data_IF_073819232277
#
_entry.id   IF_073819232277
#
_cell.length_a   1.000
_cell.length_b   1.000
_cell.length_c   1.000
_cell.angle_alpha   90.00
_cell.angle_beta   90.00
_cell.angle_gamma   90.00
#
_symmetry.space_group_name_H-M   'P 1'
#
loop_
_entity.id
_entity.type
_entity.pdbx_description
1 polymer ?
#
# COMPACT_ATOMS: atom_id res chain seq x y z
N UNK A 1 27.70 4.39 45.03
CA UNK A 1 26.79 3.47 44.23
C UNK A 1 25.31 4.79 43.97
N UNK A 2 25.62 5.16 42.39
CA UNK A 2 24.34 5.75 42.32
C UNK A 2 22.66 4.83 41.87
N UNK A 3 21.96 4.88 42.32
CA UNK A 3 20.82 3.89 42.13
C UNK A 3 20.79 4.09 40.60
N UNK A 4 20.67 2.47 40.17
CA UNK A 4 19.65 2.20 39.29
C UNK A 4 18.43 2.91 38.95
N UNK A 5 17.99 3.49 37.95
CA UNK A 5 16.65 4.26 37.72
C UNK A 5 16.08 2.90 37.18
N UNK A 6 15.41 2.66 37.85
CA UNK A 6 14.05 1.68 37.58
C UNK A 6 13.56 2.20 36.37
N UNK A 7 13.77 2.03 34.80
CA UNK A 7 13.26 2.58 33.67
C UNK A 7 12.04 1.01 33.78
N UNK A 8 11.00 1.88 34.71
CA UNK A 8 9.24 0.66 34.28
C UNK A 8 9.28 1.53 33.39
N UNK A 9 8.75 1.17 32.16
CA UNK A 9 7.75 1.39 31.23
C UNK A 9 6.22 2.19 31.58
N UNK A 10 5.89 3.13 31.42
CA UNK A 10 4.94 4.14 31.80
C UNK A 10 3.31 2.92 31.00
N UNK A 11 2.60 2.36 31.99
CA UNK A 11 1.32 2.14 31.39
C UNK A 11 0.78 2.63 30.47
N UNK A 12 0.44 3.51 30.89
CA UNK A 12 0.00 4.60 29.94
C UNK A 12 0.17 4.79 28.18
N UNK A 13 1.83 4.88 28.28
CA UNK A 13 2.03 5.32 27.04
C UNK A 13 2.07 3.66 26.32
N UNK A 14 2.63 2.46 27.27
CA UNK A 14 2.31 1.26 26.19
C UNK A 14 0.93 0.97 25.96
N UNK A 15 -0.17 1.55 26.61
CA UNK A 15 -1.53 1.30 26.28
C UNK A 15 -2.06 1.96 25.09
N UNK A 16 -1.74 3.04 25.25
CA UNK A 16 -1.94 4.34 24.02
C UNK A 16 -1.29 3.80 22.84
N UNK A 17 0.14 3.50 23.07
CA UNK A 17 1.16 2.68 21.50
C UNK A 17 0.42 1.43 20.49
N UNK A 18 -0.09 0.71 21.88
CA UNK A 18 -0.66 -0.89 21.39
C UNK A 18 -1.78 -0.61 20.59
N UNK A 19 -3.06 0.98 21.31
CA UNK A 19 -4.52 0.84 21.00
C UNK A 19 -4.20 1.78 19.55
N UNK A 20 -3.03 2.50 19.47
CA UNK A 20 -3.23 3.04 17.79
C UNK A 20 -2.02 2.22 16.62
N UNK A 21 -1.54 1.40 17.20
CA UNK A 21 -1.57 0.03 16.43
C UNK A 21 -2.60 -0.66 16.08
N UNK A 22 -3.45 -1.29 17.02
CA UNK A 22 -4.50 -2.35 17.05
C UNK A 22 -5.45 -1.41 15.43
N UNK A 23 -5.68 -0.17 15.93
CA UNK A 23 -6.67 0.78 14.99
C UNK A 23 -6.02 0.75 13.42
N UNK A 24 -4.53 0.44 13.65
CA UNK A 24 -3.84 0.59 12.66
C UNK A 24 -3.73 -0.27 11.39
N UNK A 25 -3.85 -1.07 12.36
CA UNK A 25 -4.11 -3.13 11.96
C UNK A 25 -5.43 -3.18 11.50
N UNK A 26 -6.29 -2.80 11.88
CA UNK A 26 -7.87 -2.69 11.69
C UNK A 26 -8.27 -1.42 10.33
N UNK A 27 -7.43 -0.68 9.83
CA UNK A 27 -7.77 0.35 8.86
C UNK A 27 -6.93 -0.63 7.86
N UNK A 28 -5.66 -1.34 8.19
CA UNK A 28 -5.06 -1.81 6.91
C UNK A 28 -6.24 -3.19 6.12
N UNK A 29 -6.68 -3.73 7.14
CA UNK A 29 -7.29 -4.94 6.91
C UNK A 29 -8.67 -4.66 6.36
N UNK A 30 -9.43 -3.38 6.74
CA UNK A 30 -10.25 -3.08 5.97
C UNK A 30 -9.78 -2.72 4.61
N UNK A 31 -9.10 -2.17 4.61
CA UNK A 31 -8.49 -1.25 3.25
C UNK A 31 -7.86 -2.60 2.25
N UNK A 32 -7.53 -3.59 2.78
CA UNK A 32 -7.18 -4.99 2.04
C UNK A 32 -8.33 -5.69 1.71
N UNK A 33 -9.25 -5.41 2.19
CA UNK A 33 -10.77 -6.44 2.26
C UNK A 33 -11.52 -5.40 1.23
N UNK A 34 -11.71 -3.90 0.83
CA UNK A 34 -11.92 -3.40 -0.05
C UNK A 34 -11.81 -3.33 -1.11
N UNK A 35 -9.83 -3.52 -1.30
CA UNK A 35 -9.16 -3.39 -2.28
C UNK A 35 -9.60 -4.94 -3.31
N UNK A 36 -9.71 -6.22 -2.09
CA UNK A 36 -9.97 -7.31 -2.36
C UNK A 36 -11.34 -7.62 -3.63
N UNK A 37 -12.32 -6.63 -3.51
CA UNK A 37 -13.35 -6.66 -3.77
C UNK A 37 -13.12 -6.13 -5.34
N UNK A 38 -12.00 -5.77 -6.16
CA UNK A 38 -11.80 -4.62 -7.18
C UNK A 38 -11.76 -5.98 -8.51
N UNK A 39 -11.23 -7.56 -7.89
CA UNK A 39 -11.46 -8.20 -9.04
C UNK A 39 -12.49 -8.97 -9.53
N UNK A 40 -13.55 -8.84 -8.29
CA UNK A 40 -14.82 -9.57 -8.72
C UNK A 40 -15.37 -8.44 -9.74
N UNK A 41 -15.74 -7.05 -9.31
CA UNK A 41 -16.16 -6.17 -9.55
C UNK A 41 -15.71 -5.80 -11.24
N UNK A 42 -13.56 -6.17 -11.21
CA UNK A 42 -13.41 -5.71 -12.78
C UNK A 42 -13.55 -6.96 -13.46
N UNK A 43 -13.86 -8.24 -13.37
CA UNK A 43 -14.28 -9.29 -13.82
C UNK A 43 -15.92 -9.30 -14.58
N UNK A 44 -17.11 -8.87 -13.54
CA UNK A 44 -18.40 -8.49 -14.07
C UNK A 44 -18.04 -7.61 -15.89
N UNK A 45 -17.26 -6.41 -15.47
CA UNK A 45 -17.20 -5.64 -16.50
C UNK A 45 -16.10 -5.68 -17.86
N UNK A 46 -15.10 -6.54 -17.30
CA UNK A 46 -14.28 -7.19 -18.49
C UNK A 46 -15.19 -8.59 -19.44
N UNK A 47 -15.70 -9.20 -18.69
CA UNK A 47 -16.96 -10.08 -19.40
C UNK A 47 -17.82 -9.45 -20.07
N UNK A 48 -18.27 -8.58 -19.99
CA UNK A 48 -19.21 -7.44 -20.73
C UNK A 48 -18.55 -7.19 -22.28
N UNK A 49 -17.29 -6.98 -22.59
CA UNK A 49 -16.46 -6.01 -23.16
C UNK A 49 -15.76 -4.79 -22.92
N UNK A 50 -15.80 -4.60 -21.49
CA UNK A 50 -14.96 -3.27 -20.93
C UNK A 50 -13.33 -3.93 -21.18
N UNK A 51 -12.62 -2.84 -21.55
CA UNK A 51 -10.93 -3.16 -21.59
C UNK A 51 -10.45 -3.14 -19.90
N UNK A 52 -9.62 -3.89 -19.97
CA UNK A 52 -8.47 -3.36 -18.75
C UNK A 52 -8.16 -2.13 -18.61
N UNK A 53 -8.01 -1.02 -19.37
CA UNK A 53 -7.31 0.09 -19.88
C UNK A 53 -8.73 1.39 -19.00
N UNK A 54 -9.32 1.03 -20.11
CA UNK A 54 -10.96 1.63 -19.40
C UNK A 54 -11.30 1.33 -18.17
N UNK A 55 -11.40 0.01 -17.69
CA UNK A 55 -12.10 0.27 -16.68
C UNK A 55 -11.15 0.87 -15.52
N UNK A 56 -10.22 0.48 -15.29
CA UNK A 56 -8.72 1.49 -14.62
C UNK A 56 -8.88 2.84 -15.03
N UNK A 57 -8.86 3.23 -15.93
CA UNK A 57 -9.09 4.79 -16.29
C UNK A 57 -10.32 5.48 -15.79
N UNK A 58 -11.50 5.00 -15.75
CA UNK A 58 -12.90 5.43 -15.53
C UNK A 58 -12.85 5.17 -13.52
N UNK A 59 -12.35 4.39 -13.15
CA UNK A 59 -12.30 4.08 -11.68
C UNK A 59 -11.05 4.84 -11.35
N UNK A 60 -10.12 5.52 -11.83
CA UNK A 60 -9.38 6.15 -11.27
C UNK A 60 -9.85 7.85 -11.34
N UNK A 61 -10.33 8.17 -12.53
CA UNK A 61 -11.07 9.34 -12.74
C UNK A 61 -12.31 9.45 -11.99
N UNK A 62 -13.08 8.71 -11.32
CA UNK A 62 -14.01 8.60 -10.60
C UNK A 62 -13.60 8.58 -9.21
N UNK A 63 -12.65 7.82 -8.94
CA UNK A 63 -12.25 8.20 -7.64
C UNK A 63 -11.98 10.00 -7.29
N UNK A 64 -10.79 10.05 -8.18
CA UNK A 64 -10.06 10.84 -8.06
C UNK A 64 -11.41 12.59 -7.95
N UNK A 65 -12.33 12.41 -8.18
CA UNK A 65 -13.26 13.37 -8.76
C UNK A 65 -14.21 13.48 -7.25
N UNK A 66 -14.28 12.54 -6.50
CA UNK A 66 -15.30 12.12 -5.52
C UNK A 66 -14.37 12.95 -4.45
N UNK A 67 -12.89 12.28 -4.37
CA UNK A 67 -12.02 13.18 -3.57
C UNK A 67 -11.56 14.28 -3.41
N UNK A 68 -11.98 15.06 -4.43
CA UNK A 68 -11.55 16.31 -4.94
C UNK A 68 -12.09 17.13 -3.87
N UNK A 69 -13.46 16.86 -3.82
CA UNK A 69 -13.86 17.87 -2.60
C UNK A 69 -13.53 18.08 -1.32
N UNK A 70 -13.17 16.56 -0.53
CA UNK A 70 -12.88 16.45 0.64
C UNK A 70 -11.63 16.96 0.67
N UNK A 71 -10.79 16.72 -0.29
CA UNK A 71 -9.12 16.98 -0.55
C UNK A 71 -9.48 18.23 -0.47
N UNK A 72 -10.04 18.75 -1.52
CA UNK A 72 -10.02 20.57 -1.08
C UNK A 72 -10.58 21.20 0.27
N UNK A 73 -11.19 20.61 0.90
CA UNK A 73 -11.66 20.81 2.25
C UNK A 73 -10.65 20.97 3.29
N UNK A 74 -9.58 19.14 3.03
CA UNK A 74 -8.73 19.37 3.72
C UNK A 74 -7.32 20.45 4.07
N UNK A 75 -7.40 20.96 2.58
CA UNK A 75 -6.43 22.28 2.24
C UNK A 75 -6.57 23.41 2.53
N UNK A 76 -8.01 23.61 3.13
CA UNK A 76 -8.21 24.86 3.19
C UNK A 76 -7.55 25.96 4.44
N UNK A 77 -6.73 26.83 3.78
CA UNK A 77 -5.90 27.83 4.38
C UNK A 77 -4.47 26.96 4.20
N UNK A 78 -4.60 26.20 3.83
CA UNK A 78 -2.61 25.17 3.43
C UNK A 78 -2.31 24.61 2.16
N UNK A 79 -3.01 25.26 1.43
CA UNK A 79 -2.92 25.10 -0.30
C UNK A 79 -1.06 25.26 -0.47
N UNK A 80 -0.22 25.75 0.17
CA UNK A 80 1.20 25.41 0.28
C UNK A 80 1.62 24.05 0.31
N UNK A 81 1.29 23.08 0.89
CA UNK A 81 1.09 21.66 1.25
C UNK A 81 1.40 20.89 -0.09
N UNK A 82 0.74 21.59 -1.16
CA UNK A 82 0.64 20.86 -1.74
C UNK A 82 1.46 20.98 -2.83
N UNK A 83 2.17 22.65 -3.05
CA UNK A 83 3.30 22.95 -3.63
C UNK A 83 4.49 22.33 -2.98
N UNK A 84 4.47 22.35 -1.46
CA UNK A 84 5.79 21.77 -0.71
C UNK A 84 5.93 20.20 -0.91
N UNK A 85 4.98 19.74 -1.24
CA UNK A 85 4.52 17.85 -1.30
C UNK A 85 4.16 17.26 -2.63
N UNK A 86 4.27 18.50 -4.14
CA UNK A 86 3.85 18.50 -5.17
C UNK A 86 4.85 16.64 -5.80
N UNK A 87 5.89 16.93 -5.90
CA UNK A 87 7.24 15.96 -6.58
C UNK A 87 6.30 14.65 -5.27
N UNK A 88 6.28 14.73 -4.09
CA UNK A 88 5.60 13.40 -3.73
C UNK A 88 4.11 13.16 -4.57
N UNK A 89 3.29 13.90 -4.89
CA UNK A 89 1.72 13.55 -4.64
C UNK A 89 2.47 13.14 -6.45
N UNK A 90 3.07 13.47 -7.43
CA UNK A 90 3.67 13.02 -8.41
C UNK A 90 3.90 11.63 -8.74
N UNK A 91 4.98 11.45 -7.81
CA UNK A 91 5.50 10.53 -8.21
C UNK A 91 4.50 9.40 -7.35
N UNK A 92 4.08 9.43 -6.34
CA UNK A 92 2.87 8.09 -5.97
C UNK A 92 1.88 8.40 -7.09
N UNK A 93 1.50 8.84 -7.80
CA UNK A 93 0.28 9.27 -8.77
C UNK A 93 0.66 8.18 -10.02
N UNK A 94 2.21 8.39 -10.28
CA UNK A 94 2.98 8.27 -11.37
C UNK A 94 3.54 6.67 -10.50
N UNK A 95 3.82 6.80 -9.95
CA UNK A 95 4.94 5.05 -10.18
C UNK A 95 3.79 4.21 -9.02
N UNK A 96 3.16 5.39 -7.83
CA UNK A 96 2.77 4.04 -7.15
C UNK A 96 1.22 3.50 -8.10
N UNK A 97 0.36 4.59 -8.58
CA UNK A 97 -1.05 4.54 -8.89
C UNK A 97 -0.79 4.04 -10.46
N UNK A 98 -0.33 4.66 -11.51
CA UNK A 98 -0.46 4.60 -13.13
C UNK A 98 0.82 3.83 -13.40
N UNK A 99 1.79 3.69 -13.30
CA UNK A 99 2.64 2.73 -13.35
C UNK A 99 2.66 1.46 -12.92
N UNK A 100 2.26 1.38 -11.85
CA UNK A 100 2.10 0.14 -10.88
C UNK A 100 0.94 -0.69 -11.92
N UNK A 101 -0.30 0.06 -12.18
CA UNK A 101 -1.33 -0.91 -12.47
C UNK A 101 -1.09 -1.04 -14.44
N UNK A 102 -0.41 -0.26 -14.73
CA UNK A 102 -0.20 -0.25 -16.53
C UNK A 102 1.14 -1.49 -16.77
N UNK A 103 2.31 -1.74 -15.84
CA UNK A 103 2.81 -3.00 -15.86
C UNK A 103 2.21 -4.05 -15.15
N UNK A 104 0.99 -4.24 -14.34
CA UNK A 104 0.71 -5.11 -13.95
C UNK A 104 -0.38 -5.35 -15.58
N UNK A 105 -1.10 -4.76 -16.34
CA UNK A 105 -2.31 -5.32 -17.19
C UNK A 105 -1.13 -5.70 -18.26
N UNK A 106 0.17 -5.25 -18.40
CA UNK A 106 0.84 -5.44 -19.24
C UNK A 106 1.75 -7.02 -18.95
N UNK A 107 1.99 -7.45 -17.78
CA UNK A 107 2.12 -8.51 -16.55
C UNK A 107 0.98 -9.75 -17.56
N UNK A 108 -0.07 -9.47 -16.93
CA UNK A 108 -1.59 -9.92 -16.98
C UNK A 108 -1.55 -10.42 -18.72
N UNK A 109 -1.70 -9.46 -19.60
CA UNK A 109 -1.76 -9.88 -21.50
C UNK A 109 -1.08 -11.07 -21.53
N UNK A 110 0.14 -10.89 -21.05
CA UNK A 110 1.10 -12.17 -21.34
C UNK A 110 1.31 -13.65 -19.87
N UNK A 111 1.05 -13.31 -19.17
CA UNK A 111 0.84 -13.84 -18.22
C UNK A 111 -0.80 -14.80 -17.49
N UNK A 112 -0.59 -15.68 -16.58
CA UNK A 112 -1.88 -15.58 -16.18
C UNK A 112 -2.14 -14.88 -15.14
N UNK A 113 -3.14 -14.47 -14.70
CA UNK A 113 -3.76 -13.14 -13.34
C UNK A 113 -3.16 -13.68 -12.34
N UNK A 114 -3.49 -14.80 -12.08
CA UNK A 114 -2.62 -15.72 -10.62
C UNK A 114 -1.35 -15.46 -11.00
N UNK A 115 -0.32 -15.56 -11.95
CA UNK A 115 1.16 -15.24 -11.99
C UNK A 115 1.81 -14.12 -11.79
N UNK A 116 0.67 -13.22 -12.52
CA UNK A 116 1.11 -12.15 -12.37
C UNK A 116 0.83 -11.23 -11.28
N UNK A 117 -0.29 -11.62 -10.14
CA UNK A 117 -0.26 -11.30 -9.03
C UNK A 117 0.57 -11.74 -8.39
N UNK A 118 0.98 -12.79 -7.92
CA UNK A 118 2.21 -13.63 -7.85
C UNK A 118 3.44 -12.45 -7.58
N UNK A 119 3.71 -11.91 -9.04
CA UNK A 119 4.94 -11.52 -8.98
C UNK A 119 4.85 -9.70 -8.74
N UNK A 120 3.58 -9.31 -8.59
CA UNK A 120 3.40 -8.08 -8.07
C UNK A 120 3.77 -8.01 -6.61
N UNK A 121 3.16 -9.13 -5.69
CA UNK A 121 3.15 -9.26 -4.60
C UNK A 121 4.08 -10.05 -4.36
N UNK A 122 5.69 -9.61 -5.18
CA UNK A 122 7.49 -9.44 -4.47
C UNK A 122 7.51 -8.56 -3.57
N UNK A 123 6.28 -7.34 -3.94
CA UNK A 123 6.52 -6.16 -3.32
C UNK A 123 7.25 -6.06 -1.76
N UNK A 124 6.72 -6.60 -0.70
CA UNK A 124 7.18 -6.88 0.53
C UNK A 124 8.66 -7.44 0.80
N UNK A 125 8.62 -8.34 0.08
CA UNK A 125 10.17 -8.95 -0.33
C UNK A 125 11.13 -7.81 -0.94
N UNK A 126 10.92 -7.08 -1.61
CA UNK A 126 11.07 -6.42 -2.22
C UNK A 126 12.00 -5.02 -1.18
N UNK A 127 10.88 -4.55 -0.11
CA UNK A 127 11.02 -4.06 0.57
C UNK A 127 11.97 -4.19 1.92
N UNK A 128 11.57 -5.79 2.17
CA UNK A 128 12.65 -6.35 3.26
C UNK A 128 13.94 -6.29 3.06
N UNK A 129 14.35 -6.64 1.76
CA UNK A 129 15.58 -6.89 0.83
C UNK A 129 16.46 -5.30 1.06
N UNK A 130 15.35 -4.22 0.62
CA UNK A 130 15.75 -2.68 0.08
C UNK A 130 16.35 -2.12 1.70
N UNK A 131 15.11 -2.00 2.69
CA UNK A 131 15.44 -2.30 4.20
C UNK A 131 17.09 -2.86 4.78
N UNK A 132 17.25 -3.79 4.59
CA UNK A 132 18.37 -4.50 4.70
C UNK A 132 19.68 -4.05 3.71
N UNK A 133 19.66 -3.90 2.86
CA UNK A 133 20.86 -3.12 1.99
C UNK A 133 21.13 -2.04 2.70
N UNK A 134 20.00 -0.82 2.76
CA UNK A 134 19.69 0.46 3.38
C UNK A 134 20.29 0.68 4.32
N UNK A 135 19.89 -0.41 5.82
CA UNK A 135 20.30 -0.05 6.64
C UNK A 135 21.98 -1.15 7.67
N UNK A 136 22.41 -2.30 6.62
CA UNK A 136 23.16 -2.70 6.40
C UNK A 136 22.94 -3.53 7.29
N UNK A 137 21.92 -4.05 8.37
CA UNK A 137 21.23 -5.15 9.17
C UNK A 137 20.43 -5.89 8.82
N UNK A 138 21.03 -7.55 8.83
CA UNK A 138 20.21 -8.54 8.69
C UNK A 138 18.79 -8.63 9.03
N UNK A 139 17.41 -8.94 8.13
CA UNK A 139 15.90 -9.07 8.65
C UNK A 139 16.38 -9.92 9.77
N UNK A 140 15.60 -9.91 11.04
CA UNK A 140 15.84 -10.89 11.75
C UNK A 140 14.91 -11.94 11.73
N UNK A 141 15.47 -13.03 12.25
CA UNK A 141 14.46 -14.64 11.95
C UNK A 141 13.11 -14.96 11.56
N UNK A 142 12.32 -13.86 12.56
CA UNK A 142 10.97 -14.11 12.55
C UNK A 142 10.12 -13.04 11.33
N UNK A 143 10.73 -11.87 10.91
CA UNK A 143 10.79 -11.23 9.42
C UNK A 143 10.98 -12.19 8.00
N UNK A 144 12.13 -13.09 7.88
CA UNK A 144 12.29 -13.41 7.45
C UNK A 144 11.73 -15.04 7.15
N UNK A 145 11.05 -15.55 8.30
CA UNK A 145 10.28 -16.62 8.28
C UNK A 145 9.13 -16.33 7.88
N UNK A 146 8.49 -15.35 8.62
CA UNK A 146 7.24 -14.50 8.31
C UNK A 146 6.69 -14.37 6.69
N UNK A 147 8.03 -13.51 6.10
CA UNK A 147 8.00 -13.47 4.41
C UNK A 147 7.89 -14.33 3.56
N UNK A 148 8.40 -15.39 4.00
CA UNK A 148 8.38 -16.90 2.81
C UNK A 148 7.42 -17.79 3.42
N UNK A 149 6.86 -17.53 4.84
CA UNK A 149 5.71 -18.32 4.87
C UNK A 149 5.02 -17.38 4.25
N UNK A 150 4.42 -15.99 4.11
CA UNK A 150 3.15 -15.28 3.42
C UNK A 150 3.21 -15.91 2.06
N UNK A 151 4.56 -15.86 1.62
CA UNK A 151 4.81 -16.19 -0.25
C UNK A 151 4.58 -17.16 -0.03
N UNK A 152 4.75 -18.31 0.48
CA UNK A 152 4.35 -19.45 0.42
C UNK A 152 2.68 -19.91 0.45
N UNK A 153 2.43 -19.24 1.53
CA UNK A 153 0.87 -18.55 1.44
C UNK A 153 0.34 -18.33 0.21
N UNK A 154 0.48 -17.24 -0.14
CA UNK A 154 0.30 -16.57 -1.51
C UNK A 154 0.45 -17.45 -2.61
N UNK A 155 1.36 -18.30 -3.04
CA UNK A 155 1.52 -19.47 -4.06
C UNK A 155 0.12 -20.46 -4.09
N UNK A 156 0.28 -20.76 -2.82
CA UNK A 156 -0.95 -22.01 -2.79
C UNK A 156 -2.47 -21.54 -3.04
N UNK A 157 -2.70 -19.61 -2.37
CA UNK A 157 -4.01 -19.28 -2.58
C UNK A 157 -4.50 -19.14 -4.06
N UNK A 158 -3.15 -18.64 -5.15
CA UNK A 158 -3.11 -18.29 -6.39
C UNK A 158 -3.45 -19.56 -7.40
N UNK A 159 -3.34 -21.01 -6.92
CA UNK A 159 -3.37 -22.15 -7.14
C UNK A 159 -2.45 -22.05 -8.77
N UNK A 160 -1.26 -22.02 -8.84
CA UNK A 160 -0.15 -22.01 -9.47
C UNK A 160 -0.35 -23.37 -10.10
N UNK A 161 -0.63 -24.61 -9.89
CA UNK A 161 -0.50 -25.77 -10.19
C UNK A 161 -0.12 -26.90 -11.83
N UNK A 162 -0.87 -25.67 -12.42
CA UNK A 162 -1.48 -25.62 -13.94
C UNK A 162 0.19 -25.59 -14.62
N UNK A 163 0.50 -26.12 -16.02
CA UNK A 163 1.80 -26.33 -17.03
C UNK A 163 1.76 -24.53 -16.92
N UNK A 164 2.29 -23.81 -16.33
CA UNK A 164 2.53 -22.10 -16.87
C UNK A 164 3.48 -21.74 -18.15
N UNK A 165 3.52 -21.95 -18.52
CA UNK A 165 4.29 -20.64 -19.97
C UNK A 165 4.72 -19.22 -19.15
N UNK A 166 5.89 -19.92 -19.48
CA UNK A 166 6.75 -18.43 -18.46
C UNK A 166 6.88 -17.55 -20.10
N UNK A 167 6.22 -16.11 -20.11
CA UNK A 167 6.87 -14.97 -20.77
C UNK A 167 7.79 -14.48 -20.06
N UNK A 168 8.80 -14.58 -20.68
CA UNK A 168 9.78 -13.80 -19.64
C UNK A 168 9.41 -11.94 -19.61
N UNK A 169 9.18 -11.96 -20.94
CA UNK A 169 8.57 -10.37 -20.77
C UNK A 169 7.41 -9.74 -19.94
N UNK A 170 6.53 -10.78 -19.78
CA UNK A 170 5.78 -10.60 -18.77
C UNK A 170 6.02 -11.06 -17.35
N UNK A 171 6.81 -11.25 -17.09
CA UNK A 171 7.49 -11.88 -15.88
C UNK A 171 8.38 -10.65 -15.30
N UNK A 172 9.22 -10.00 -16.29
CA UNK A 172 9.84 -8.06 -16.14
C UNK A 172 8.59 -7.23 -15.71
N UNK A 173 7.56 -7.13 -16.54
CA UNK A 173 6.41 -6.55 -15.81
C UNK A 173 5.77 -6.74 -14.67
N UNK A 174 5.65 -8.02 -14.35
CA UNK A 174 5.09 -8.35 -13.09
C UNK A 174 6.95 -7.68 -12.06
N UNK A 175 7.60 -7.82 -11.74
CA UNK A 175 8.57 -7.04 -10.82
C UNK A 175 8.55 -5.79 -10.79
N UNK A 176 8.29 -5.42 -12.39
CA UNK A 176 8.38 -4.23 -12.33
C UNK A 176 7.19 -3.39 -11.49
N UNK A 177 5.80 -3.87 -11.63
CA UNK A 177 5.12 -3.89 -10.76
C UNK A 177 5.16 -3.81 -9.29
N UNK A 178 6.02 -4.97 -8.86
CA UNK A 178 5.86 -5.36 -7.86
C UNK A 178 6.86 -4.22 -7.21
N UNK A 179 7.87 -3.57 -7.86
CA UNK A 179 8.69 -1.92 -7.72
C UNK A 179 8.12 -1.20 -7.20
N UNK A 180 7.03 -1.28 -8.36
CA UNK A 180 6.17 0.20 -7.76
C UNK A 180 5.43 0.15 -7.04
N UNK A 181 4.95 -1.19 -6.27
CA UNK A 181 3.91 -1.06 -5.48
C UNK A 181 5.16 -1.25 -4.19
N UNK A 182 6.48 -1.48 -4.26
CA UNK A 182 7.18 -1.22 -3.36
C UNK A 182 7.24 0.41 -2.58
N UNK A 183 7.01 0.92 -3.71
CA UNK A 183 7.83 2.21 -3.93
C UNK A 183 6.41 2.90 -3.48
N UNK A 184 4.95 2.50 -3.82
CA UNK A 184 4.11 3.22 -3.10
C UNK A 184 3.82 2.84 -1.56
N UNK A 185 4.57 2.22 -1.15
CA UNK A 185 4.32 1.85 0.31
C UNK A 185 5.19 2.65 0.95
N UNK A 186 6.89 2.51 0.36
CA UNK A 186 8.06 3.36 0.72
C UNK A 186 6.75 5.12 0.60
N UNK A 187 6.14 5.56 -0.31
CA UNK A 187 5.85 6.77 -0.15
C UNK A 187 4.55 6.87 0.80
N UNK A 188 3.76 6.22 0.61
CA UNK A 188 2.78 6.68 1.91
C UNK A 188 3.18 6.07 3.05
N UNK A 189 4.31 5.67 3.63
CA UNK A 189 4.78 5.25 4.97
C UNK A 189 5.40 6.39 5.80
N UNK A 190 5.91 7.49 4.62
CA UNK A 190 6.65 8.18 5.22
C UNK A 190 5.63 9.24 5.84
N UNK A 191 6.07 9.31 7.41
CA UNK A 191 6.00 10.37 8.12
C UNK A 191 5.97 11.86 7.63
N UNK A 192 4.83 12.22 6.85
CA UNK A 192 4.37 13.83 6.65
C UNK A 192 3.04 14.40 7.34
N UNK A 193 3.43 15.16 8.21
CA UNK A 193 2.82 15.45 9.28
C UNK A 193 2.34 16.80 8.36
N UNK A 194 2.48 17.37 7.59
CA UNK A 194 1.66 18.53 6.96
C UNK A 194 1.43 17.99 5.59
N UNK A 195 1.10 16.88 4.93
CA UNK A 195 0.15 16.31 3.91
C UNK A 195 -0.86 15.51 4.34
N UNK A 196 -2.07 15.53 4.70
CA UNK A 196 -3.84 15.09 5.28
C UNK A 196 -3.07 13.41 3.44
N UNK A 197 -3.49 12.65 4.73
CA UNK A 197 -3.89 11.57 3.48
C UNK A 197 -4.46 11.24 2.06
N UNK A 198 -5.68 11.78 2.98
CA UNK A 198 -6.78 12.19 2.18
C UNK A 198 -6.19 13.28 0.71
N UNK A 199 -5.61 14.20 1.15
CA UNK A 199 -5.01 14.68 0.08
C UNK A 199 -3.55 14.41 -0.92
N UNK A 200 -2.60 13.39 -0.41
CA UNK A 200 -2.22 12.17 -1.34
C UNK A 200 -2.88 11.06 -1.84
N UNK A 201 -3.90 10.83 -1.54
CA UNK A 201 -4.97 10.21 -2.17
C UNK A 201 -5.55 10.31 -3.48
N UNK A 202 -6.05 11.49 -3.15
CA UNK A 202 -6.68 12.41 -4.47
C UNK A 202 -5.46 12.74 -5.18
N UNK A 203 -4.71 13.50 -4.90
CA UNK A 203 -3.64 14.24 -5.84
C UNK A 203 -2.92 12.98 -6.52
N UNK A 204 -2.89 11.55 -5.90
CA UNK A 204 -2.19 10.32 -6.99
C UNK A 204 -3.41 9.85 -7.81
N UNK A 205 -4.16 9.77 -7.43
CA UNK A 205 -5.27 9.01 -7.98
C UNK A 205 -5.67 9.96 -9.60
N UNK A 206 -5.46 11.18 -9.19
CA UNK A 206 -5.74 12.63 -10.32
C UNK A 206 -4.62 12.22 -11.02
N UNK A 207 -3.21 12.61 -10.75
CA UNK A 207 -1.83 12.36 -11.64
C UNK A 207 -1.99 10.70 -12.77
N UNK A 208 -2.58 9.93 -11.57
CA UNK A 208 -2.47 8.44 -12.29
C UNK A 208 -3.85 8.62 -13.47
N UNK A 209 -4.84 9.42 -13.15
CA UNK A 209 -6.10 9.04 -14.06
C UNK A 209 -5.51 10.14 -15.02
N UNK A 210 -5.01 11.34 -15.18
CA UNK A 210 -4.13 11.96 -16.10
C UNK A 210 -3.24 11.10 -16.94
N UNK A 211 -2.35 10.38 -16.51
CA UNK A 211 -1.50 9.96 -17.25
C UNK A 211 -2.21 8.44 -17.93
N UNK A 212 -3.17 7.75 -17.59
CA UNK A 212 -4.07 6.86 -18.29
C UNK A 212 -4.56 7.39 -19.31
N UNK A 213 -5.16 8.33 -19.15
CA UNK A 213 -6.01 9.39 -20.18
C UNK A 213 -4.79 9.61 -21.64
N UNK A 214 -3.73 10.04 -20.85
CA UNK A 214 -2.46 10.40 -22.06
C UNK A 214 -2.01 9.04 -22.76
N UNK A 215 -1.92 7.90 -21.90
CA UNK A 215 -1.73 6.51 -22.47
C UNK A 215 -2.98 6.07 -23.95
N UNK A 216 -4.12 6.46 -23.02
CA UNK A 216 -5.05 6.41 -24.54
C UNK A 216 -5.29 6.67 -25.09
N UNK A 217 -4.83 8.31 -24.92
CA UNK A 217 -4.34 9.84 -26.24
C UNK A 217 -3.63 8.99 -27.17
N UNK A 218 -2.61 8.32 -26.90
CA UNK A 218 -1.65 7.84 -27.66
C UNK A 218 -1.53 6.67 -27.81
N UNK A 219 -2.25 6.11 -27.70
CA UNK A 219 -2.97 4.72 -28.45
C UNK A 219 -2.30 3.29 -27.64
N UNK A 220 -1.27 3.76 -26.51
CA UNK A 220 -0.63 2.67 -25.76
C UNK A 220 -1.65 1.94 -25.14
N UNK A 221 -3.00 2.14 -24.33
CA UNK A 221 -3.93 1.96 -23.90
C UNK A 221 -5.23 1.60 -24.95
N UNK A 222 -5.36 0.07 -24.91
CA UNK A 222 -7.36 0.09 -26.06
C UNK A 222 -8.43 0.31 -24.79
N UNK A 223 -9.34 1.04 -25.20
CA UNK A 223 -10.35 1.30 -24.52
C UNK A 223 -11.32 1.32 -25.33
N UNK A 224 -12.11 -0.03 -24.30
CA UNK A 224 -13.25 -0.28 -25.17
C UNK A 224 -14.15 -0.21 -24.17
N UNK A 225 -15.60 -0.01 -24.06
CA UNK A 225 -16.91 0.30 -23.20
C UNK A 225 -17.86 -0.73 -23.66
N UNK A 226 -18.77 -0.78 -22.58
CA UNK A 226 -20.13 -1.54 -23.08
C UNK A 226 -21.03 -0.88 -22.12
N UNK A 227 -22.28 -1.18 -22.65
CA UNK A 227 -23.63 -0.82 -21.23
C UNK A 227 -24.47 -1.87 -21.34
N UNK A 228 -23.83 -2.93 -21.74
CA UNK A 228 -24.27 -4.59 -21.29
C UNK A 228 -24.66 -4.37 -19.65
N UNK A 229 -25.52 -4.72 -19.17
CA UNK A 229 -25.95 -5.78 -18.00
C UNK A 229 -24.74 -6.84 -17.62
N UNK A 230 -24.43 -6.55 -16.53
CA UNK A 230 -23.40 -7.54 -15.71
C UNK A 230 -23.51 -8.37 -15.06
N UNK A 231 -22.85 -9.69 -14.89
CA UNK A 231 -23.48 -10.92 -13.75
C UNK A 231 -22.68 -10.67 -12.42
N UNK A 232 -23.08 -10.62 -11.30
CA UNK A 232 -22.59 -10.85 -10.15
C UNK A 232 -23.05 -12.13 -9.23
N UNK A 233 -22.51 -13.12 -9.70
CA UNK A 233 -22.92 -14.61 -9.21
C UNK A 233 -24.74 -14.47 -9.79
N UNK A 234 -25.51 -14.86 -8.98
CA UNK A 234 -26.80 -14.97 -9.34
C UNK A 234 -27.17 -13.49 -9.78
N UNK A 235 -26.90 -12.40 -9.69
CA UNK A 235 -27.66 -11.39 -9.70
C UNK A 235 -27.16 -10.67 -10.90
N UNK A 236 -27.95 -10.39 -11.86
CA UNK A 236 -28.27 -9.71 -13.03
C UNK A 236 -28.11 -7.89 -13.09
N UNK A 237 -27.07 -7.15 -12.93
CA UNK A 237 -26.82 -5.87 -12.31
C UNK A 237 -26.24 -5.03 -13.26
N UNK A 238 -27.06 -3.31 -13.95
CA UNK A 238 -26.91 -2.97 -14.52
C UNK A 238 -24.76 -2.70 -14.65
N UNK A 239 -24.28 -2.21 -15.58
CA UNK A 239 -22.90 -2.36 -15.72
C UNK A 239 -22.22 -1.12 -14.62
N UNK A 240 -23.25 -0.08 -14.31
CA UNK A 240 -22.40 0.92 -13.33
C UNK A 240 -22.35 0.17 -12.07
N UNK A 241 -23.23 -0.32 -11.58
CA UNK A 241 -23.20 -1.04 -10.03
C UNK A 241 -21.48 -1.52 -9.81
N UNK A 242 -21.22 -2.41 -11.01
CA UNK A 242 -20.00 -3.13 -10.51
C UNK A 242 -18.59 -1.76 -10.86
N UNK A 243 -18.71 -1.04 -11.29
CA UNK A 243 -18.13 0.01 -12.01
C UNK A 243 -18.50 1.07 -10.54
N UNK A 244 -19.24 1.31 -9.89
CA UNK A 244 -19.57 2.18 -9.14
C UNK A 244 -19.09 1.99 -7.56
N UNK A 245 -18.73 0.15 -7.47
CA UNK A 245 -18.23 -0.69 -6.42
C UNK A 245 -17.01 -0.47 -7.04
N UNK A 246 -16.65 -0.49 -8.02
CA UNK A 246 -15.03 -0.29 -8.38
C UNK A 246 -14.16 0.96 -8.06
N UNK A 247 -15.41 2.09 -8.09
CA UNK A 247 -14.76 3.13 -7.46
C UNK A 247 -15.14 3.68 -6.60
N UNK A 248 -16.09 3.28 -5.57
CA UNK A 248 -15.88 4.03 -4.32
C UNK A 248 -14.94 3.11 -3.44
N UNK A 249 -15.49 1.68 -3.17
CA UNK A 249 -15.59 0.52 -2.25
C UNK A 249 -13.42 0.68 -2.43
N UNK A 250 -13.29 -0.33 -4.32
CA UNK A 250 -12.28 -0.70 -4.37
C UNK A 250 -11.65 0.38 -4.46
N UNK A 251 -11.43 1.74 -4.46
CA UNK A 251 -10.50 2.58 -5.27
C UNK A 251 -10.44 3.90 -4.01
N UNK A 252 -11.59 4.68 -3.88
CA UNK A 252 -11.59 6.00 -2.72
C UNK A 252 -11.39 5.38 -1.48
N UNK A 253 -12.32 3.92 -1.14
CA UNK A 253 -12.35 3.99 0.85
C UNK A 253 -10.80 2.74 0.77
N UNK A 254 -10.22 2.07 -0.64
CA UNK A 254 -9.46 1.21 -0.15
C UNK A 254 -7.84 2.28 -0.40
N UNK A 255 -8.03 3.01 -1.22
CA UNK A 255 -6.67 3.92 -0.93
C UNK A 255 -6.43 5.17 -0.12
N UNK A 256 -7.66 5.39 0.76
CA UNK A 256 -7.55 6.79 1.87
C UNK A 256 -7.57 5.50 2.89
N UNK A 257 -7.46 4.47 2.99
CA UNK A 257 -7.54 3.75 4.20
C UNK A 257 -6.25 2.80 3.88
N UNK A 258 -5.55 2.71 2.77
CA UNK A 258 -4.23 2.22 2.51
C UNK A 258 -3.50 3.04 2.81
N UNK A 259 -3.57 4.41 3.01
CA UNK A 259 -2.20 5.27 2.79
C UNK A 259 -2.80 5.32 4.28
N UNK A 260 -3.88 5.76 5.07
CA UNK A 260 -3.83 5.72 6.55
C UNK A 260 -2.97 4.29 6.94
N UNK A 261 -3.37 3.34 6.76
CA UNK A 261 -3.11 2.35 7.05
C UNK A 261 -0.87 2.20 7.40
N UNK A 262 -0.70 2.49 5.83
CA UNK A 262 1.17 2.46 5.56
C UNK A 262 1.67 3.59 6.61
N UNK A 263 0.64 4.83 6.60
CA UNK A 263 1.51 5.81 7.84
C UNK A 263 1.47 5.41 9.40
N UNK A 264 0.84 5.02 9.66
CA UNK A 264 0.44 4.10 11.01
C UNK A 264 1.10 3.36 11.82
N UNK A 265 1.30 1.95 9.87
CA UNK A 265 2.25 0.91 10.11
C UNK A 265 3.54 0.71 10.08
N UNK A 266 3.88 1.95 9.26
CA UNK A 266 4.97 1.71 8.18
C UNK A 266 4.74 0.63 7.48
N UNK A 267 6.05 1.20 6.05
CA UNK A 267 6.16 0.43 4.68
C UNK A 267 5.86 -1.28 4.86
N UNK A 268 6.94 -1.78 6.03
CA UNK A 268 6.87 -3.45 5.65
C UNK A 268 5.59 -3.47 6.71
N UNK A 269 5.21 -3.59 7.54
CA UNK A 269 3.95 -3.75 8.24
C UNK A 269 2.62 -3.98 7.29
N UNK A 270 2.81 -2.49 6.74
CA UNK A 270 1.50 -2.55 5.59
C UNK A 270 1.72 -3.48 4.54
N UNK A 271 3.08 -3.28 3.70
CA UNK A 271 2.47 -4.37 2.94
C UNK A 271 2.63 -5.72 3.11
N UNK A 272 2.87 -6.20 4.35
CA UNK A 272 2.24 -7.71 4.33
C UNK A 272 1.30 -7.59 4.64
N UNK A 273 0.54 -6.60 5.70
CA UNK A 273 -0.68 -6.58 5.79
C UNK A 273 -1.58 -7.02 4.46
N UNK A 274 -1.09 -6.03 3.67
CA UNK A 274 -1.43 -6.25 2.55
C UNK A 274 -2.04 -7.43 2.04
N UNK A 275 -0.92 -8.27 1.95
CA UNK A 275 -1.41 -9.60 1.11
C UNK A 275 -2.81 -10.49 1.60
N UNK A 276 -3.28 -9.93 2.78
CA UNK A 276 -4.51 -10.55 3.45
C UNK A 276 -5.86 -10.10 2.13
N UNK A 277 -5.34 -8.81 1.17
CA UNK A 277 -6.28 -8.92 0.31
C UNK A 277 -6.19 -9.90 -1.12
N UNK A 278 -5.44 -10.43 -1.11
CA UNK A 278 -6.08 -12.01 -1.64
C UNK A 278 -6.72 -12.68 -1.33
N UNK A 279 -6.91 -12.97 0.33
CA UNK A 279 -7.66 -13.42 1.18
C UNK A 279 -9.38 -13.20 0.97
N UNK A 280 -9.45 -11.70 1.17
CA UNK A 280 -10.02 -11.24 1.12
C UNK A 280 -10.83 -11.29 -0.77
N UNK A 281 -10.13 -11.43 -1.71
CA UNK A 281 -10.51 -11.25 -3.35
C UNK A 281 -10.99 -12.54 -3.32
N UNK A 282 -9.99 -14.01 -2.53
CA UNK A 282 -11.05 -15.02 -2.74
C UNK A 282 -12.31 -15.51 -1.90
N UNK A 283 -12.76 -14.65 -0.88
CA UNK A 283 -13.39 -14.63 0.01
C UNK A 283 -14.98 -13.62 -0.91
N UNK A 284 -14.70 -12.75 -1.48
CA UNK A 284 -15.31 -12.43 -2.38
C UNK A 284 -15.53 -12.71 -4.30
N UNK A 285 -15.05 -13.75 -4.14
CA UNK A 285 -14.69 -14.11 -5.41
C UNK A 285 -15.84 -15.72 -5.26
N UNK A 286 -15.74 -15.80 -4.15
CA UNK A 286 -16.67 -16.94 -3.56
C UNK A 286 -18.40 -16.53 -3.21
N UNK A 287 -18.46 -14.79 -2.73
CA UNK A 287 -19.79 -14.53 -2.58
C UNK A 287 -20.05 -14.08 -3.56
N UNK A 288 -19.77 -13.06 -4.71
CA UNK A 288 -20.03 -12.36 -5.41
C UNK A 288 -20.15 -12.91 -7.04
N UNK A 289 -19.00 -14.47 -6.87
CA UNK A 289 -19.17 -15.01 -8.33
C UNK A 289 -19.69 -16.24 -8.04
N UNK A 290 -20.02 -17.15 -6.87
CA UNK A 290 -20.21 -18.32 -6.59
C UNK A 290 -18.99 -19.05 -6.51
N UNK A 291 -17.49 -18.80 -6.50
CA UNK A 291 -16.50 -19.60 -7.03
C UNK A 291 -15.92 -19.85 -5.21
N UNK A 292 -16.58 -21.01 -5.08
CA UNK A 292 -15.73 -21.97 -4.10
C UNK A 292 -14.56 -22.26 -3.63
N UNK A 293 -13.84 -21.43 -2.69
CA UNK A 293 -12.34 -22.01 -2.67
C UNK A 293 -11.98 -23.43 -2.23
N UNK A 294 -10.97 -23.38 -2.92
CA UNK A 294 -10.45 -25.01 -2.65
C UNK A 294 -10.07 -25.14 -1.25
N UNK A 295 -9.44 -26.84 -0.63
CA UNK A 295 -8.64 -26.78 0.37
C UNK A 295 -7.18 -26.10 0.20
N UNK A 296 -6.60 -26.12 -0.58
CA UNK A 296 -5.60 -25.28 -1.15
C UNK A 296 -5.02 -24.28 -0.71
N UNK A 297 -6.27 -23.20 -1.37
CA UNK A 297 -6.11 -22.18 -0.79
C UNK A 297 -6.68 -21.22 0.28
N UNK A 298 -7.60 -22.57 1.25
CA UNK A 298 -7.63 -21.72 2.67
C UNK A 298 -6.23 -22.67 3.32
N UNK A 299 -5.88 -23.30 2.78
CA UNK A 299 -4.75 -23.35 3.60
C UNK A 299 -3.43 -22.35 3.24
N UNK A 300 -3.56 -22.03 1.92
CA UNK A 300 -2.61 -20.73 1.66
C UNK A 300 -3.33 -19.43 2.73
N UNK A 301 -4.57 -20.05 3.03
CA UNK A 301 -4.82 -18.38 3.76
C UNK A 301 -4.33 -18.39 4.99
N UNK A 302 -4.11 -19.53 5.93
CA UNK A 302 -3.54 -19.60 7.06
C UNK A 302 -2.21 -19.25 7.33
N UNK A 303 -1.44 -19.91 5.94
CA UNK A 303 0.01 -19.31 5.75
C UNK A 303 0.06 -17.73 5.72
N UNK A 304 -1.08 -16.94 4.62
CA UNK A 304 -0.26 -15.50 4.59
C UNK A 304 -0.71 -14.87 6.29
N UNK A 305 -1.53 -15.16 6.90
CA UNK A 305 -1.87 -14.87 7.88
C UNK A 305 -1.34 -15.35 9.02
N UNK A 306 -0.84 -16.47 9.29
CA UNK A 306 0.33 -17.03 10.42
C UNK A 306 1.68 -16.48 9.75
N UNK A 307 1.97 -15.81 8.57
CA UNK A 307 3.38 -14.82 8.14
C UNK A 307 2.98 -13.54 8.56
N UNK A 308 2.13 -12.65 8.57
CA UNK A 308 1.53 -11.13 9.06
C UNK A 308 1.83 -11.38 10.14
N UNK A 309 1.45 -12.61 11.18
CA UNK A 309 1.19 -12.33 12.95
C UNK A 309 2.89 -12.42 13.20
N UNK A 310 3.69 -13.33 12.19
CA UNK A 310 5.06 -13.22 12.57
C UNK A 310 5.60 -12.13 12.21
N UNK A 311 5.52 -11.61 11.28
CA UNK A 311 6.00 -9.96 10.74
C UNK A 311 5.85 -8.95 12.04
N UNK A 312 4.82 -9.36 12.57
CA UNK A 312 3.95 -8.18 13.40
C UNK A 312 5.00 -8.64 15.03
N UNK A 313 4.50 -9.65 14.97
CA UNK A 313 4.98 -10.01 16.23
C UNK A 313 6.99 -9.80 16.30
N UNK A 314 7.74 -9.59 15.33
CA UNK A 314 8.92 -9.47 15.47
C UNK A 314 9.19 -7.33 15.17
N UNK A 315 8.09 -6.88 14.86
CA UNK A 315 7.82 -5.60 14.89
C UNK A 315 7.84 -4.86 16.57
N UNK A 316 6.79 -6.16 17.61
CA UNK A 316 6.13 -5.81 18.89
C UNK A 316 7.64 -5.90 19.87
N UNK A 317 8.54 -6.95 19.58
CA UNK A 317 10.01 -7.31 20.01
C UNK A 317 10.94 -6.61 19.83
N UNK A 318 10.63 -5.44 18.48
CA UNK A 318 11.96 -4.85 18.48
C UNK A 318 12.21 -3.81 19.51
N UNK A 319 13.23 -3.54 19.72
CA UNK A 319 13.32 -2.89 21.23
C UNK A 319 12.66 -0.88 20.41
N UNK A 320 12.62 -0.28 21.16
CA UNK A 320 12.14 1.10 20.34
C UNK A 320 13.42 2.07 20.20
N UNK A 321 13.59 1.99 19.14
CA UNK A 321 14.66 2.96 18.14
C UNK A 321 15.09 4.12 19.42
N UNK A 322 15.93 4.86 20.04
CA UNK A 322 16.24 5.91 20.87
C UNK A 322 15.72 6.44 19.83
N UNK A 323 14.87 7.71 20.87
CA UNK A 323 13.71 9.03 20.21
C UNK A 323 15.34 10.10 19.95
N UNK A 324 15.43 9.90 17.96
CA UNK A 324 16.81 10.45 17.64
C UNK A 324 17.07 12.05 18.86
N UNK A 325 18.19 11.52 19.47
CA UNK A 325 18.95 12.50 20.20
C UNK A 325 19.15 13.95 19.20
N UNK A 326 18.12 15.21 19.45
CA UNK A 326 18.15 16.55 19.61
C UNK A 326 19.78 16.76 19.56
N UNK A 327 20.19 17.40 18.21
CA UNK A 327 21.42 17.74 18.38
C UNK A 327 22.08 18.73 19.43
N UNK A 328 22.53 17.93 20.84
CA UNK A 328 22.94 18.80 22.11
C UNK A 328 23.18 20.00 21.05
N UNK A 329 22.68 21.40 21.93
CA UNK A 329 22.73 22.83 21.47
C UNK A 329 24.29 22.94 22.32
N UNK A 330 25.23 22.88 21.28
CA UNK A 330 26.15 23.14 22.19
C UNK A 330 26.25 24.51 23.31
N UNK A 331 26.43 24.06 24.30
CA UNK A 331 26.86 25.10 25.16
C UNK A 331 27.98 25.88 25.23
N UNK A 332 27.49 27.09 24.40
CA UNK A 332 28.56 28.03 24.29
C UNK A 332 28.98 28.30 25.76
N UNK A 333 30.34 28.07 26.06
CA UNK A 333 30.53 28.36 27.29
C UNK A 333 30.95 29.68 27.30
N UNK A 334 30.56 30.77 28.53
CA UNK A 334 30.89 31.98 28.59
C UNK A 334 32.48 31.95 28.65
N UNK A 335 32.75 32.44 27.80
CA UNK A 335 34.15 33.25 28.41
C UNK A 335 33.95 34.39 29.80
N UNK A 336 34.55 33.58 30.83
CA UNK A 336 34.83 35.00 31.38
C UNK A 336 35.92 35.91 31.30
N UNK A 337 35.37 37.16 31.07
CA UNK A 337 36.39 38.04 30.85
C UNK A 337 36.73 38.42 32.28
N UNK A 338 38.11 38.08 32.60
CA UNK A 338 38.68 38.44 33.69
C UNK A 338 39.31 39.88 32.82
N UNK A 339 39.22 41.11 33.33
CA UNK A 339 39.50 42.39 33.32
C UNK A 339 39.62 43.11 34.38
N UNK A 340 40.91 42.64 35.39
CA UNK A 340 41.36 43.59 36.53
C UNK A 340 42.60 44.18 35.63
N UNK A 341 42.26 45.45 35.58
CA UNK A 341 43.19 46.48 34.89
C UNK A 341 43.03 47.34 36.31
N UNK A 342 44.04 47.71 37.67
CA UNK A 342 44.23 48.80 38.15
C UNK A 342 44.87 50.11 37.90
N UNK A 343 44.63 50.47 38.29
CA UNK A 343 44.77 52.26 37.60
C UNK A 343 45.50 52.50 38.87
N UNK A 344 47.16 52.93 38.07
CA UNK A 344 48.44 53.46 39.16
C UNK A 344 48.75 54.62 38.27
N UNK A 345 49.46 55.48 39.56
CA UNK A 345 48.99 56.96 39.79
C UNK A 345 48.54 58.38 38.84
#
# INVERSE_FOLDING_TARGET
MPAAANNVPNPELTARRSSFLASGLGIALFSSAVFGLSGSFAKALLETGWSPGAAVTVRLTGAALILALPAAAALRGRWHQLRDNWLTIVLFGLIGVAACQLFYFNAVARLSVGVALLLEYLAPVIIVLWLWAASRRRPRVLTAGGTLLSLAGLVLVLDLTGAVKVDLVGVLWGIAAAVCLAIYFFITAKENDTLPPIVLASGGLLVGAAVMWLAAATGLLPMSFSAADTTLGPWTTPWWVPLAGLVVLATVLAYVSGVMAARSLGSKVASFVSLTEVLFAVVWAWLLLGELPGAIQLLGGVLIVGGVILVRLDELRAPAAPAGGSPARAEASPLEHANDVEPVP
#
